data_IF_347732178484
#
_entry.id   IF_347732178484
#
_cell.length_a   1.000
_cell.length_b   1.000
_cell.length_c   1.000
_cell.angle_alpha   90.00
_cell.angle_beta   90.00
_cell.angle_gamma   90.00
#
_symmetry.space_group_name_H-M   'P 1'
#
loop_
_entity.id
_entity.type
_entity.pdbx_description
1 polymer ?
#
# COMPACT_ATOMS: atom_id res chain seq x y z
N UNK A 1 -27.50 -4.68 7.63
CA UNK A 1 -25.77 -4.88 7.72
C UNK A 1 -25.70 -3.96 8.67
N UNK A 2 -24.53 -4.07 9.81
CA UNK A 2 -23.74 -3.25 10.33
C UNK A 2 -22.66 -2.48 9.12
N UNK A 3 -22.62 -1.63 8.98
CA UNK A 3 -21.65 -0.44 8.10
C UNK A 3 -19.96 -0.58 8.27
N UNK A 4 -19.98 -0.87 9.61
CA UNK A 4 -18.23 -1.21 10.06
C UNK A 4 -18.21 -2.53 10.36
N UNK A 5 -16.86 -3.63 10.18
CA UNK A 5 -16.81 -4.61 10.57
C UNK A 5 -16.27 -4.36 11.66
N UNK A 6 -16.71 -5.01 12.81
CA UNK A 6 -16.30 -5.64 14.41
C UNK A 6 -15.61 -6.64 14.14
N UNK A 7 -15.88 -7.63 13.31
CA UNK A 7 -15.03 -8.88 13.20
C UNK A 7 -13.54 -9.08 13.05
N UNK A 8 -12.75 -9.13 13.52
CA UNK A 8 -11.23 -9.18 13.71
C UNK A 8 -11.21 -10.30 12.98
N UNK A 9 -10.43 -10.60 11.73
CA UNK A 9 -10.03 -11.29 10.64
C UNK A 9 -8.74 -11.71 11.44
N UNK A 10 -8.37 -12.91 11.93
CA UNK A 10 -7.12 -13.38 11.78
C UNK A 10 -6.98 -14.21 10.45
N UNK A 11 -6.02 -14.52 10.67
CA UNK A 11 -5.25 -15.61 8.95
C UNK A 11 -5.92 -16.66 8.73
N UNK A 12 -6.45 -17.05 9.40
CA UNK A 12 -7.64 -18.37 9.33
C UNK A 12 -8.72 -18.40 8.86
N UNK A 13 -9.02 -17.47 9.55
CA UNK A 13 -11.27 -16.77 9.73
C UNK A 13 -10.78 -16.12 7.96
N UNK A 14 -9.80 -14.40 7.45
CA UNK A 14 -9.57 -14.41 6.47
C UNK A 14 -9.33 -15.32 5.30
N UNK A 15 -8.88 -16.58 4.92
CA UNK A 15 -8.65 -17.68 4.45
C UNK A 15 -9.83 -18.29 4.26
N UNK A 16 -10.65 -18.65 5.03
CA UNK A 16 -12.02 -19.02 4.86
C UNK A 16 -13.33 -18.00 4.49
N UNK A 17 -12.82 -16.76 4.63
CA UNK A 17 -13.89 -15.97 4.00
C UNK A 17 -13.19 -15.74 2.46
N UNK A 18 -12.54 -15.58 2.21
CA UNK A 18 -11.62 -15.41 0.76
C UNK A 18 -12.52 -16.28 -0.12
N UNK A 19 -12.42 -18.02 0.58
CA UNK A 19 -12.43 -19.43 -0.17
C UNK A 19 -14.25 -19.19 -0.63
N UNK A 20 -14.99 -18.80 -0.02
CA UNK A 20 -16.08 -18.53 0.23
C UNK A 20 -16.35 -17.38 -1.06
N UNK A 21 -15.45 -16.26 -0.77
CA UNK A 21 -16.06 -15.12 -1.83
C UNK A 21 -15.51 -15.26 -2.91
N UNK A 22 -13.93 -16.31 -3.26
CA UNK A 22 -13.40 -16.91 -4.79
C UNK A 22 -15.06 -18.13 -5.22
N UNK A 23 -15.72 -18.58 -4.40
CA UNK A 23 -16.65 -19.42 -5.31
C UNK A 23 -17.51 -18.12 -5.56
N UNK A 24 -17.94 -17.51 -4.97
CA UNK A 24 -19.09 -16.52 -5.73
C UNK A 24 -18.41 -15.37 -6.95
N UNK A 25 -17.03 -15.25 -6.94
CA UNK A 25 -16.92 -14.33 -7.62
C UNK A 25 -16.69 -15.44 -9.13
N UNK A 26 -16.35 -16.74 -8.80
CA UNK A 26 -16.00 -17.89 -9.74
C UNK A 26 -17.97 -17.94 -10.93
N UNK A 27 -18.60 -17.80 -10.04
CA UNK A 27 -20.33 -18.02 -10.04
C UNK A 27 -20.27 -16.59 -10.84
N UNK A 28 -20.45 -14.97 -10.20
CA UNK A 28 -20.92 -13.99 -10.56
C UNK A 28 -19.95 -13.83 -12.09
N UNK A 29 -18.46 -13.61 -12.59
CA UNK A 29 -17.55 -13.68 -13.24
C UNK A 29 -17.83 -14.86 -14.25
N UNK A 30 -18.09 -16.02 -14.02
CA UNK A 30 -17.72 -16.95 -15.15
C UNK A 30 -16.06 -17.57 -15.13
N UNK A 31 -15.42 -16.50 -14.80
CA UNK A 31 -13.87 -16.36 -14.66
C UNK A 31 -13.03 -16.16 -13.62
N UNK A 32 -12.00 -16.60 -13.32
CA UNK A 32 -11.06 -15.87 -12.13
C UNK A 32 -11.04 -14.72 -12.19
N UNK A 33 -10.90 -13.79 -11.20
CA UNK A 33 -10.48 -12.19 -11.33
C UNK A 33 -9.31 -11.84 -10.75
N UNK A 34 -8.85 -11.03 -10.46
CA UNK A 34 -7.38 -10.59 -9.87
C UNK A 34 -8.06 -9.37 -8.90
N UNK A 35 -7.44 -8.72 -7.78
CA UNK A 35 -7.95 -7.95 -7.01
C UNK A 35 -6.14 -7.53 -6.26
N UNK A 36 -5.71 -6.02 -6.73
CA UNK A 36 -4.44 -5.48 -6.17
C UNK A 36 -4.92 -5.19 -4.76
N UNK A 37 -4.58 -5.84 -4.12
CA UNK A 37 -5.00 -5.09 -2.34
C UNK A 37 -3.47 -4.47 -1.79
N UNK A 38 -4.06 -3.96 -1.06
CA UNK A 38 -3.18 -3.46 0.42
C UNK A 38 -3.74 -3.34 1.77
N UNK A 39 -3.20 -2.85 2.67
CA UNK A 39 -3.05 -2.75 4.12
C UNK A 39 -3.01 -3.84 5.33
N UNK A 40 -4.22 -3.79 6.43
CA UNK A 40 -3.62 -4.90 6.73
C UNK A 40 -3.53 -6.42 6.51
N UNK A 41 -4.29 -7.06 5.72
CA UNK A 41 -4.80 -8.25 4.82
C UNK A 41 -3.50 -8.56 4.59
N UNK A 42 -2.20 -7.69 3.49
CA UNK A 42 -1.27 -8.12 3.08
C UNK A 42 0.01 -8.78 4.16
N UNK A 43 0.04 -7.50 5.52
CA UNK A 43 0.39 -7.88 6.29
C UNK A 43 0.13 -9.63 6.80
N UNK A 44 -0.93 -9.83 7.13
CA UNK A 44 -1.24 -11.23 7.66
C UNK A 44 -1.25 -12.22 6.45
N UNK A 45 -0.97 -11.66 5.28
CA UNK A 45 -1.34 -13.09 4.38
C UNK A 45 -0.20 -13.24 3.68
N UNK A 46 0.51 -12.29 3.67
CA UNK A 46 1.86 -12.55 2.62
C UNK A 46 2.96 -13.25 3.30
N UNK A 47 3.55 -14.39 2.97
CA UNK A 47 4.16 -15.70 3.33
C UNK A 47 5.35 -15.38 3.99
N UNK A 48 5.55 -14.29 2.87
CA UNK A 48 7.56 -14.29 3.47
C UNK A 48 7.23 -12.55 4.23
N UNK A 49 6.32 -11.91 4.98
CA UNK A 49 6.32 -11.37 5.93
C UNK A 49 6.15 -11.45 6.94
N UNK A 50 7.30 -11.46 8.15
CA UNK A 50 7.12 -11.99 9.59
C UNK A 50 6.32 -10.68 10.40
N UNK A 51 5.14 -10.18 10.08
CA UNK A 51 4.50 -9.46 10.57
C UNK A 51 3.47 -9.75 11.76
N UNK A 52 3.94 -8.99 12.96
CA UNK A 52 3.23 -9.12 14.19
C UNK A 52 2.09 -8.59 14.42
N UNK A 53 1.22 -8.52 13.51
CA UNK A 53 -0.36 -8.22 13.24
C UNK A 53 -1.06 -9.79 13.33
N UNK A 54 -1.39 -10.01 14.52
CA UNK A 54 -2.55 -11.20 14.44
C UNK A 54 -3.99 -11.04 13.50
N UNK A 55 -4.47 -9.62 13.49
CA UNK A 55 -5.55 -9.58 13.06
C UNK A 55 -5.67 -8.50 12.00
N UNK A 56 -6.88 -8.20 11.30
CA UNK A 56 -6.93 -7.14 10.69
C UNK A 56 -8.14 -6.92 10.51
N UNK A 57 -8.95 -5.56 10.29
CA UNK A 57 -10.51 -5.25 9.85
C UNK A 57 -10.91 -5.59 8.67
N UNK A 58 -10.66 -5.21 7.94
CA UNK A 58 -10.93 -5.17 6.35
C UNK A 58 -9.86 -5.36 5.41
N UNK A 59 -10.09 -5.45 3.90
CA UNK A 59 -9.35 -5.70 2.59
C UNK A 59 -9.51 -5.07 1.87
N UNK A 60 -8.54 -4.00 2.05
CA UNK A 60 -8.83 -2.74 1.41
C UNK A 60 -8.08 -3.04 -0.11
N UNK A 61 -8.51 -2.63 -1.02
CA UNK A 61 -8.59 -3.12 -2.93
C UNK A 61 -8.65 -2.05 -3.68
N UNK A 62 -7.89 -1.82 -5.00
CA UNK A 62 -7.80 -1.31 -5.85
C UNK A 62 -9.32 -1.44 -6.99
N UNK A 63 -9.95 -0.52 -6.45
CA UNK A 63 -11.61 -0.89 -7.08
C UNK A 63 -11.16 -0.21 -8.91
N UNK A 64 -10.76 1.41 -9.14
CA UNK A 64 -10.63 1.92 -9.98
C UNK A 64 -10.06 1.15 -11.19
N UNK A 65 -9.14 0.37 -11.09
CA UNK A 65 -8.67 -0.68 -12.04
C UNK A 65 -8.81 -1.96 -11.96
N UNK A 66 -9.19 -2.46 -11.30
CA UNK A 66 -10.17 -3.56 -11.18
C UNK A 66 -11.47 -3.18 -12.71
N UNK A 67 -12.60 -1.91 -12.41
CA UNK A 67 -13.32 -1.85 -12.69
C UNK A 67 -12.70 -1.41 -14.57
N UNK A 68 -11.53 -0.77 -14.23
CA UNK A 68 -10.77 -0.51 -15.88
C UNK A 68 -10.68 -1.68 -16.50
N UNK A 69 -9.83 -2.57 -16.04
CA UNK A 69 -9.49 -4.11 -16.60
C UNK A 69 -10.93 -4.67 -16.97
N UNK A 70 -11.88 -4.98 -16.04
CA UNK A 70 -13.10 -5.79 -16.50
C UNK A 70 -14.06 -5.00 -17.67
N UNK A 71 -14.04 -3.56 -18.01
CA UNK A 71 -14.40 -3.19 -19.01
C UNK A 71 -13.73 -3.37 -20.16
N UNK A 72 -12.52 -3.28 -20.44
CA UNK A 72 -11.93 -3.77 -21.28
C UNK A 72 -11.95 -5.46 -22.31
N UNK A 73 -12.31 -6.38 -21.43
CA UNK A 73 -13.35 -7.48 -21.51
C UNK A 73 -14.38 -7.57 -21.88
N UNK A 74 -15.29 -6.50 -21.87
CA UNK A 74 -17.10 -6.10 -22.32
C UNK A 74 -17.55 -6.28 -21.10
N UNK A 75 -17.22 -6.30 -19.98
CA UNK A 75 -18.17 -6.35 -18.41
C UNK A 75 -17.64 -4.96 -18.05
N UNK A 76 -19.19 -4.59 -18.27
CA UNK A 76 -19.39 -3.05 -18.07
C UNK A 76 -19.83 -3.05 -16.54
N UNK A 77 -20.67 -4.07 -15.81
CA UNK A 77 -21.70 -4.27 -14.94
C UNK A 77 -20.44 -5.06 -14.01
N UNK A 78 -19.26 -4.69 -13.82
CA UNK A 78 -18.10 -5.93 -12.81
C UNK A 78 -17.84 -5.46 -11.10
N UNK A 79 -18.32 -3.88 -11.67
CA UNK A 79 -18.42 -2.94 -10.23
C UNK A 79 -19.40 -3.90 -9.11
N UNK A 80 -21.18 -3.53 -9.68
CA UNK A 80 -22.04 -4.13 -9.05
C UNK A 80 -22.44 -5.90 -9.03
N UNK A 81 -21.38 -6.75 -10.06
CA UNK A 81 -21.32 -7.94 -9.42
C UNK A 81 -20.47 -8.03 -8.41
N UNK A 82 -18.95 -7.64 -8.30
CA UNK A 82 -18.32 -7.30 -7.46
C UNK A 82 -18.82 -6.88 -6.13
N UNK A 83 -19.82 -5.75 -5.88
CA UNK A 83 -20.46 -5.29 -4.36
C UNK A 83 -21.18 -6.47 -3.82
N UNK A 84 -22.25 -7.12 -5.17
CA UNK A 84 -23.10 -7.92 -4.77
C UNK A 84 -22.20 -9.20 -3.96
N UNK A 85 -21.33 -9.81 -4.37
CA UNK A 85 -20.38 -10.82 -3.69
C UNK A 85 -19.76 -10.40 -2.83
N UNK A 86 -19.04 -9.32 -2.59
CA UNK A 86 -18.61 -8.63 -1.26
C UNK A 86 -20.05 -8.70 -0.01
N UNK A 87 -21.27 -7.72 -0.49
CA UNK A 87 -22.04 -8.48 0.31
C UNK A 87 -22.83 -9.42 1.31
N UNK A 88 -22.69 -10.28 0.15
CA UNK A 88 -23.49 -11.91 0.07
C UNK A 88 -22.28 -12.77 1.32
N UNK A 89 -20.96 -12.48 0.92
CA UNK A 89 -20.10 -13.05 1.63
C UNK A 89 -20.23 -12.38 2.95
N UNK A 90 -20.23 -10.85 3.65
CA UNK A 90 -20.28 -10.34 4.37
C UNK A 90 -21.52 -10.73 5.70
N UNK A 91 -22.48 -11.23 4.83
CA UNK A 91 -23.85 -11.83 5.34
C UNK A 91 -23.53 -13.17 5.77
N UNK A 92 -22.91 -14.27 4.92
CA UNK A 92 -22.76 -15.55 5.55
C UNK A 92 -21.27 -15.52 6.80
N UNK A 93 -20.53 -14.41 6.87
CA UNK A 93 -19.66 -14.34 7.76
C UNK A 93 -20.09 -13.03 8.95
N UNK A 94 -21.24 -12.74 8.95
CA UNK A 94 -21.36 -12.06 9.66
C UNK A 94 -20.78 -10.32 9.96
N UNK A 95 -20.02 -10.31 8.51
CA UNK A 95 -19.47 -8.98 8.67
C UNK A 95 -19.62 -8.03 8.48
N UNK A 96 -19.48 -6.63 9.01
CA UNK A 96 -19.79 -5.40 8.42
C UNK A 96 -19.14 -4.86 6.52
N UNK A 97 -20.39 -4.06 5.78
CA UNK A 97 -20.54 -3.81 4.96
C UNK A 97 -18.68 -3.54 4.35
N UNK A 98 -18.12 -2.96 5.04
CA UNK A 98 -16.43 -2.37 4.56
C UNK A 98 -15.56 -3.43 5.04
N UNK A 99 -15.46 -4.72 5.29
CA UNK A 99 -15.18 -5.86 5.80
C UNK A 99 -14.22 -6.07 3.81
N UNK A 100 -14.31 -5.69 2.96
CA UNK A 100 -13.15 -5.40 1.61
C UNK A 100 -14.01 -4.15 1.10
N UNK A 101 -12.91 -3.11 1.13
CA UNK A 101 -13.27 -1.96 0.64
C UNK A 101 -12.69 -1.23 -0.20
N UNK A 102 -12.58 -0.43 -0.87
CA UNK A 102 -12.06 0.46 -2.01
C UNK A 102 -11.85 2.13 -1.77
N UNK A 103 -12.64 2.41 -0.66
CA UNK A 103 -12.52 3.93 -0.05
C UNK A 103 -11.31 4.53 0.20
N UNK A 104 -10.01 3.69 0.30
CA UNK A 104 -8.83 4.76 -0.19
C UNK A 104 -8.76 5.07 -1.66
N UNK A 105 -9.14 4.31 -2.57
CA UNK A 105 -9.03 4.30 -3.51
C UNK A 105 -9.20 5.99 -4.21
N UNK A 106 -10.11 6.75 -3.52
CA UNK A 106 -10.53 8.29 -3.81
C UNK A 106 -9.17 8.87 -3.69
N UNK A 107 -8.28 8.52 -2.42
CA UNK A 107 -7.23 9.42 -2.20
C UNK A 107 -5.73 9.57 -3.24
N UNK A 108 -6.00 7.92 -3.38
CA UNK A 108 -4.86 7.49 -4.32
C UNK A 108 -4.19 8.80 -5.52
N UNK A 109 -3.13 8.56 -5.53
CA UNK A 109 -2.68 9.54 -7.14
C UNK A 109 -3.14 8.71 -8.52
N UNK A 110 -3.49 9.25 -9.22
CA UNK A 110 -3.18 8.90 -10.78
C UNK A 110 -2.03 9.43 -11.56
N UNK A 111 -1.51 8.61 -12.51
CA UNK A 111 -0.27 8.98 -13.26
C UNK A 111 -1.09 9.36 -14.83
N UNK A 112 0.10 10.19 -15.36
CA UNK A 112 -0.01 10.61 -17.09
C UNK A 112 1.32 9.79 -17.17
N UNK A 113 1.25 8.97 -18.50
CA UNK A 113 2.11 8.72 -19.18
C UNK A 113 2.69 10.08 -19.97
N UNK A 114 3.82 10.35 -20.07
CA UNK A 114 4.21 11.53 -21.03
C UNK A 114 4.19 11.36 -22.49
N UNK A 115 4.53 10.15 -23.21
CA UNK A 115 4.26 9.86 -24.54
C UNK A 115 3.28 9.62 -24.97
N UNK A 116 2.31 9.08 -24.12
CA UNK A 116 0.66 8.64 -24.74
C UNK A 116 -0.51 9.83 -24.23
N UNK A 117 -0.17 10.99 -23.16
CA UNK A 117 -0.48 11.68 -22.55
C UNK A 117 -2.11 10.73 -22.13
N UNK A 118 -2.01 9.67 -21.81
CA UNK A 118 -2.87 8.44 -21.52
C UNK A 118 -2.64 8.59 -19.32
N UNK A 119 -3.76 8.96 -18.97
CA UNK A 119 -3.92 8.46 -17.46
C UNK A 119 -4.18 7.40 -17.02
N UNK A 120 -3.16 6.56 -16.17
CA UNK A 120 -3.15 5.14 -15.50
C UNK A 120 -2.79 5.12 -13.83
N UNK A 121 -3.32 3.87 -13.64
CA UNK A 121 -3.04 3.48 -12.18
C UNK A 121 -1.53 3.35 -11.87
N UNK A 122 -0.88 4.05 -11.26
CA UNK A 122 -0.04 3.73 -10.81
C UNK A 122 0.84 2.27 -9.88
N UNK A 123 -0.22 2.47 -8.90
CA UNK A 123 -0.16 1.40 -8.15
C UNK A 123 -0.52 0.00 -9.01
N UNK A 124 -1.52 0.48 -9.56
CA UNK A 124 -1.83 -0.93 -10.26
C UNK A 124 -1.04 -1.44 -11.16
N UNK A 125 -0.45 -0.83 -12.02
CA UNK A 125 0.30 -1.16 -13.19
C UNK A 125 1.23 -1.04 -13.08
N UNK A 126 2.26 -1.11 -11.70
CA UNK A 126 3.31 -1.53 -10.84
C UNK A 126 2.91 -3.21 -10.45
N UNK A 127 1.55 -3.26 -9.82
CA UNK A 127 1.06 -4.55 -8.95
C UNK A 127 1.51 -5.47 -10.00
N UNK A 128 1.07 -5.12 -11.08
CA UNK A 128 0.73 -6.32 -12.26
C UNK A 128 1.68 -6.59 -13.16
N UNK A 129 2.68 -6.31 -12.95
CA UNK A 129 3.91 -6.80 -13.23
C UNK A 129 4.44 -8.04 -13.17
N UNK A 130 4.90 -8.91 -13.74
CA UNK A 130 5.12 -10.31 -13.70
C UNK A 130 5.77 -10.81 -12.56
N UNK A 131 6.74 -9.75 -12.29
CA UNK A 131 7.64 -10.20 -11.24
C UNK A 131 7.04 -9.98 -10.32
N UNK A 132 6.21 -9.17 -9.67
CA UNK A 132 5.26 -8.71 -8.36
C UNK A 132 4.05 -9.44 -8.38
N UNK A 133 3.66 -10.09 -9.28
CA UNK A 133 2.28 -11.21 -9.53
C UNK A 133 2.99 -12.43 -9.33
N UNK A 134 4.00 -12.88 -9.70
CA UNK A 134 4.92 -13.91 -8.81
C UNK A 134 4.96 -13.86 -7.09
N UNK A 135 5.85 -12.80 -6.93
CA UNK A 135 6.26 -12.45 -5.34
C UNK A 135 5.11 -12.14 -4.67
N UNK A 136 4.51 -11.67 -5.08
CA UNK A 136 3.35 -10.54 -4.01
C UNK A 136 2.06 -11.36 -4.24
N UNK A 137 1.51 -12.56 -4.74
CA UNK A 137 0.39 -13.25 -4.89
C UNK A 137 -0.24 -13.59 -3.16
N UNK A 138 -0.79 -13.08 -2.78
CA UNK A 138 -1.25 -13.65 -1.48
C UNK A 138 -2.04 -14.54 -1.26
N UNK A 139 -3.22 -14.66 -1.78
CA UNK A 139 -3.90 -15.47 -2.09
C UNK A 139 -4.50 -16.17 -3.30
N UNK A 140 -4.54 -17.33 -3.69
CA UNK A 140 -5.00 -17.54 -4.98
C UNK A 140 -6.12 -19.00 -5.01
N UNK A 141 -7.11 -18.87 -5.79
CA UNK A 141 -8.13 -20.44 -5.84
C UNK A 141 -8.54 -20.14 -6.95
N UNK A 142 -9.72 -21.06 -7.68
CA UNK A 142 -9.96 -20.94 -8.54
C UNK A 142 -10.76 -19.86 -9.30
N UNK A 143 -11.51 -18.90 -8.51
CA UNK A 143 -12.20 -17.85 -8.75
C UNK A 143 -11.22 -16.53 -8.35
N UNK A 144 -10.61 -16.78 -7.56
CA UNK A 144 -9.91 -14.98 -7.11
C UNK A 144 -8.21 -15.37 -7.39
N UNK A 145 -7.70 -14.09 -7.41
CA UNK A 145 -6.52 -14.19 -7.03
C UNK A 145 -6.30 -12.40 -6.39
N UNK A 146 -5.35 -12.44 -5.17
CA UNK A 146 -5.08 -11.43 -4.19
C UNK A 146 -3.33 -10.85 -4.25
N UNK A 147 -3.13 -9.86 -5.31
CA UNK A 147 -2.37 -9.43 -5.77
C UNK A 147 -1.96 -7.76 -4.81
N UNK A 148 -0.71 -8.22 -3.90
CA UNK A 148 -0.24 -7.07 -3.16
C UNK A 148 0.21 -6.16 -3.47
N UNK A 149 0.37 -4.88 -3.37
CA UNK A 149 0.70 -3.33 -3.89
C UNK A 149 2.42 -4.22 -3.78
N UNK A 150 2.81 -3.50 -5.34
CA UNK A 150 4.66 -3.76 -5.38
C UNK A 150 5.01 -2.81 -3.79
N UNK A 151 6.01 -3.37 -3.07
CA UNK A 151 6.36 -3.60 -1.91
C UNK A 151 6.86 -1.34 -1.76
N UNK A 152 7.00 -0.99 -2.67
CA UNK A 152 7.20 0.67 -2.63
C UNK A 152 6.01 1.13 -2.37
N UNK A 153 5.38 0.77 -3.08
CA UNK A 153 3.24 1.57 -2.85
C UNK A 153 3.27 1.32 -1.53
N UNK A 154 3.33 -0.14 -0.83
CA UNK A 154 2.90 -0.52 0.13
C UNK A 154 3.67 0.00 1.37
N UNK A 155 4.61 0.44 1.29
CA UNK A 155 6.06 1.15 2.02
C UNK A 155 4.86 3.16 1.77
N UNK A 156 5.22 3.48 0.82
CA UNK A 156 5.05 5.03 1.00
C UNK A 156 3.03 5.02 1.05
N UNK A 157 1.81 4.37 0.72
CA UNK A 157 0.87 4.49 1.28
C UNK A 157 1.25 4.49 2.97
N UNK A 158 2.01 3.45 3.51
CA UNK A 158 2.06 3.37 4.98
C UNK A 158 2.46 4.88 5.84
N UNK A 159 3.58 5.17 4.56
CA UNK A 159 4.27 6.19 5.48
C UNK A 159 3.68 7.72 5.65
N UNK A 160 2.51 7.60 4.69
CA UNK A 160 1.88 8.73 4.43
C UNK A 160 0.91 9.03 6.06
N UNK A 161 0.04 7.88 6.34
CA UNK A 161 -0.40 7.77 7.21
C UNK A 161 0.41 7.59 8.54
N UNK A 162 1.40 6.95 8.94
CA UNK A 162 2.23 6.21 9.98
C UNK A 162 1.70 6.24 11.11
N UNK A 163 0.49 5.75 11.50
CA UNK A 163 -0.34 5.57 12.30
C UNK A 163 -0.89 4.30 12.31
N UNK A 164 -0.78 4.14 14.39
CA UNK A 164 -0.82 2.90 14.90
C UNK A 164 0.18 1.62 14.27
N UNK A 165 -0.22 0.70 13.90
CA UNK A 165 0.37 -0.72 13.35
C UNK A 165 1.24 0.06 12.18
N UNK A 166 0.99 1.09 11.42
CA UNK A 166 2.21 1.44 10.16
C UNK A 166 3.93 1.28 10.18
N UNK A 167 4.13 2.11 11.53
CA UNK A 167 5.40 2.13 11.26
C UNK A 167 6.43 0.44 11.53
N UNK A 168 5.29 -0.49 12.53
CA UNK A 168 5.86 -2.09 12.52
C UNK A 168 5.75 -2.99 11.37
N UNK A 169 4.75 -2.55 10.67
CA UNK A 169 4.37 -2.84 9.30
C UNK A 169 5.69 -2.95 8.07
N UNK A 170 5.95 -1.48 8.27
CA UNK A 170 7.15 -1.07 7.51
C UNK A 170 8.09 -1.41 7.70
N UNK A 171 8.69 -1.76 9.19
CA UNK A 171 9.86 -2.29 9.89
C UNK A 171 9.93 -3.66 9.03
N UNK A 172 8.71 -4.21 9.39
CA UNK A 172 9.05 -6.05 8.79
C UNK A 172 9.17 -6.07 6.67
N UNK A 173 8.32 -4.61 6.56
CA UNK A 173 8.75 -4.44 4.53
C UNK A 173 10.16 -4.33 4.90
N UNK A 174 10.82 -3.41 5.61
CA UNK A 174 12.01 -3.65 4.73
C UNK A 174 12.97 -4.34 5.02
N UNK A 175 12.96 -5.11 6.45
CA UNK A 175 13.37 -6.37 6.87
C UNK A 175 13.09 -7.66 5.76
N UNK A 176 11.94 -7.63 5.30
CA UNK A 176 11.73 -8.32 4.21
C UNK A 176 12.80 -7.79 2.93
N UNK A 177 12.62 -6.83 2.61
CA UNK A 177 13.75 -6.49 1.26
C UNK A 177 14.99 -6.59 1.34
N UNK A 178 15.40 -6.01 2.90
CA UNK A 178 17.30 -6.98 3.13
C UNK A 178 16.77 -8.40 2.84
N UNK A 179 16.46 -9.59 3.39
CA UNK A 179 16.17 -10.84 3.34
C UNK A 179 16.17 -11.28 1.55
N UNK A 180 15.55 -10.62 1.05
CA UNK A 180 15.35 -10.95 -0.93
C UNK A 180 16.34 -10.32 -1.29
N UNK A 181 17.10 -9.07 -1.06
CA UNK A 181 17.83 -8.54 -2.06
C UNK A 181 18.90 -7.87 -1.54
N UNK A 182 19.17 -8.59 0.08
CA UNK A 182 21.05 -7.91 0.46
C UNK A 182 20.47 -6.52 0.94
N UNK A 183 19.25 -5.35 0.65
CA UNK A 183 19.06 -3.88 0.88
C UNK A 183 19.66 -3.89 2.35
N UNK A 184 20.98 -3.13 2.07
CA UNK A 184 21.35 -2.64 3.44
C UNK A 184 20.59 -0.65 3.61
N UNK A 185 19.64 -0.98 4.59
CA UNK A 185 18.73 0.48 4.39
C UNK A 185 19.49 1.18 5.09
N UNK A 186 19.57 2.82 4.68
CA UNK A 186 19.60 3.90 5.06
C UNK A 186 18.99 4.70 5.08
N UNK A 187 18.03 5.68 5.56
CA UNK A 187 17.38 6.93 5.56
C UNK A 187 17.27 7.70 4.29
N UNK A 188 18.20 7.92 3.70
CA UNK A 188 18.33 8.47 2.42
C UNK A 188 18.20 7.46 1.00
N UNK A 189 18.47 5.98 1.52
CA UNK A 189 18.32 5.24 0.25
C UNK A 189 17.02 4.70 0.42
N UNK A 190 16.32 4.64 1.25
CA UNK A 190 14.80 4.72 1.88
C UNK A 190 14.26 5.44 0.96
N UNK A 191 14.56 6.93 1.31
CA UNK A 191 13.51 8.53 0.54
C UNK A 191 14.04 8.23 -1.22
N UNK A 192 15.07 7.76 -1.60
CA UNK A 192 15.91 8.04 -2.91
C UNK A 192 14.52 6.87 -3.53
N UNK A 193 14.66 5.95 -2.94
CA UNK A 193 13.44 4.55 -3.08
C UNK A 193 12.28 5.24 -3.46
N UNK A 194 11.89 5.63 -2.24
CA UNK A 194 10.09 6.55 -2.67
C UNK A 194 10.52 7.46 -3.62
N UNK A 195 10.63 8.66 -3.70
CA UNK A 195 10.96 9.66 -4.82
C UNK A 195 10.83 8.37 -5.93
N UNK A 196 11.58 7.94 -6.32
CA UNK A 196 11.90 7.61 -7.83
C UNK A 196 10.83 6.36 -8.13
N UNK A 197 10.46 6.17 -7.36
CA UNK A 197 9.10 4.52 -7.40
C UNK A 197 7.60 4.95 -7.08
N UNK A 198 7.46 5.64 -6.49
CA UNK A 198 6.27 6.57 -5.89
C UNK A 198 6.01 8.19 -6.29
N UNK A 199 6.85 8.60 -7.35
CA UNK A 199 6.49 9.96 -8.40
C UNK A 199 5.18 10.57 -7.73
N UNK A 200 4.64 9.53 -7.79
CA UNK A 200 2.66 10.21 -8.79
C UNK A 200 2.53 10.65 -7.08
N UNK A 201 3.07 10.54 -5.69
CA UNK A 201 2.46 10.63 -4.98
C UNK A 201 2.80 12.41 -4.52
N UNK A 202 3.58 13.20 -5.53
CA UNK A 202 3.96 14.58 -5.58
C UNK A 202 4.67 14.92 -4.74
N UNK A 203 5.76 13.71 -3.95
CA UNK A 203 6.19 14.09 -3.17
C UNK A 203 7.33 15.45 -2.60
N UNK A 204 8.04 15.69 -4.33
CA UNK A 204 8.48 16.69 -4.66
C UNK A 204 7.87 18.35 -4.74
N UNK A 205 6.52 18.23 -4.58
CA UNK A 205 5.60 19.07 -4.14
C UNK A 205 5.20 19.77 -2.98
N UNK A 206 5.70 18.65 -2.14
CA UNK A 206 5.52 18.92 -0.40
C UNK A 206 6.05 20.17 0.32
N UNK A 207 5.39 20.57 0.83
CA UNK A 207 5.81 21.93 1.39
C UNK A 207 7.31 21.29 2.78
N UNK A 208 8.14 22.46 2.92
CA UNK A 208 8.95 21.82 3.57
C UNK A 208 9.35 21.10 4.89
N UNK A 209 8.30 21.55 5.71
CA UNK A 209 7.65 21.05 6.96
C UNK A 209 7.33 19.19 6.46
N UNK A 210 6.10 19.29 5.39
CA UNK A 210 5.98 17.47 5.32
C UNK A 210 6.98 17.02 5.05
N UNK A 211 8.56 17.53 3.82
CA UNK A 211 9.38 16.88 4.07
C UNK A 211 10.21 16.24 4.93
N UNK A 212 9.99 17.50 5.98
CA UNK A 212 10.65 17.28 7.08
C UNK A 212 10.12 15.79 8.44
N UNK A 213 9.00 15.99 8.26
CA UNK A 213 8.04 15.13 8.49
C UNK A 213 8.24 13.70 7.84
N UNK A 214 8.21 13.95 7.07
CA UNK A 214 8.22 12.48 5.87
C UNK A 214 10.10 11.82 6.60
N UNK A 215 10.85 12.63 6.10
CA UNK A 215 11.87 12.28 6.66
C UNK A 215 12.29 11.70 8.14
N UNK A 216 11.98 12.35 9.06
CA UNK A 216 11.75 11.84 10.35
C UNK A 216 11.00 10.68 10.76
N UNK A 217 10.13 10.01 9.97
CA UNK A 217 8.92 8.59 9.52
C UNK A 217 10.17 8.00 9.51
N UNK A 218 10.91 8.23 8.03
CA UNK A 218 11.88 7.35 7.30
C UNK A 218 13.33 6.86 7.98
N UNK A 219 13.52 8.15 9.20
CA UNK A 219 14.64 8.25 9.92
C UNK A 219 14.29 6.78 10.71
N UNK A 220 12.96 6.81 11.35
CA UNK A 220 12.53 5.74 12.92
C UNK A 220 12.36 4.75 11.99
N UNK A 221 11.81 4.36 10.69
CA UNK A 221 11.44 3.33 10.69
C UNK A 221 12.50 2.46 9.67
N UNK A 222 13.60 2.93 8.98
CA UNK A 222 15.48 2.25 8.83
C UNK A 222 15.72 2.10 10.27
N UNK A 223 16.01 3.19 11.27
CA UNK A 223 16.07 2.94 12.75
C UNK A 223 15.72 1.46 13.14
N UNK A 224 14.74 1.33 13.04
CA UNK A 224 13.68 0.37 13.64
C UNK A 224 14.27 -1.35 13.30
N UNK A 225 14.00 -1.33 11.34
CA UNK A 225 14.35 -2.41 10.94
C UNK A 225 15.93 -2.88 11.31
N UNK A 226 16.67 -1.51 11.46
CA UNK A 226 18.81 -2.05 11.53
C UNK A 226 18.56 -2.49 12.95
N UNK A 227 17.89 -2.00 13.92
CA UNK A 227 17.96 -2.33 15.45
C UNK A 227 17.62 -3.94 15.64
N UNK A 228 16.96 -4.46 14.47
CA UNK A 228 16.19 -5.73 14.71
C UNK A 228 16.95 -6.84 14.16
N UNK A 229 18.08 -7.68 14.85
CA UNK A 229 18.87 -8.54 15.01
C UNK A 229 18.10 -9.54 13.67
N UNK A 230 19.09 -10.11 12.88
CA UNK A 230 18.80 -11.28 12.18
C UNK A 230 18.30 -12.40 12.86
N UNK A 231 16.94 -13.06 12.29
CA UNK A 231 16.50 -14.07 13.60
C UNK A 231 17.43 -14.87 12.94
N UNK A 232 18.38 -15.40 13.64
CA UNK A 232 18.79 -16.49 13.19
C UNK A 232 18.22 -17.68 13.17
N UNK A 233 16.70 -18.21 13.05
CA UNK A 233 16.63 -19.29 12.70
C UNK A 233 15.71 -19.40 11.61
N UNK A 234 16.09 -19.17 10.51
CA UNK A 234 15.54 -19.17 8.62
C UNK A 234 17.18 -18.61 7.98
N UNK A 235 17.75 -19.64 7.92
CA UNK A 235 18.14 -19.96 6.59
C UNK A 235 16.63 -20.51 5.95
N UNK A 236 16.52 -19.64 5.02
CA UNK A 236 14.96 -19.67 4.19
C UNK A 236 16.21 -20.72 2.87
N UNK A 237 15.23 -22.07 3.20
CA UNK A 237 15.71 -22.94 2.19
C UNK A 237 15.00 -21.96 1.01
N UNK A 238 16.78 -21.40 0.40
CA UNK A 238 16.43 -21.84 -1.37
C UNK A 238 15.56 -22.38 -1.64
N UNK A 239 14.15 -22.26 -1.35
CA UNK A 239 13.41 -23.31 -2.20
C UNK A 239 13.97 -23.04 -3.40
N UNK A 240 14.40 -24.59 -4.35
CA UNK A 240 14.58 -24.83 -5.68
C UNK A 240 13.51 -24.11 -6.16
N UNK A 241 13.29 -23.23 -7.32
CA UNK A 241 12.15 -22.09 -7.64
C UNK A 241 11.28 -23.60 -7.58
N UNK A 242 10.00 -23.13 -7.32
CA UNK A 242 8.68 -24.63 -7.48
C UNK A 242 8.61 -24.81 -9.23
N UNK A 243 8.83 -26.30 -9.86
CA UNK A 243 8.91 -26.39 -11.33
C UNK A 243 7.97 -25.11 -11.59
N UNK A 244 8.02 -24.81 -12.95
CA UNK A 244 7.16 -23.94 -13.14
C UNK A 244 5.64 -25.09 -13.59
N UNK A 245 4.68 -24.00 -12.99
CA UNK A 245 3.34 -24.90 -13.28
C UNK A 245 3.69 -25.23 -14.27
N UNK A 246 2.76 -26.40 -15.12
CA UNK A 246 2.24 -26.83 -15.90
C UNK A 246 1.66 -25.88 -17.17
N UNK A 247 2.27 -25.22 -18.39
CA UNK A 247 1.64 -24.44 -19.00
C UNK A 247 -0.13 -23.78 -18.45
N UNK A 248 -0.15 -22.74 -17.57
CA UNK A 248 -1.60 -22.33 -17.86
C UNK A 248 -1.93 -22.53 -19.10
N UNK A 249 -3.02 -22.87 -19.39
CA UNK A 249 -4.12 -22.87 -20.77
C UNK A 249 -3.35 -21.23 -21.07
N UNK A 250 -3.39 -21.09 -22.65
CA UNK A 250 -2.92 -19.50 -22.72
C UNK A 250 -3.72 -18.49 -21.88
N UNK A 251 -3.12 -17.47 -21.75
CA UNK A 251 -3.90 -16.63 -20.99
C UNK A 251 -5.02 -16.02 -21.53
N UNK A 252 -6.44 -16.40 -21.69
CA UNK A 252 -7.65 -16.10 -21.40
C UNK A 252 -7.73 -14.61 -21.35
N UNK A 253 -6.65 -13.50 -20.66
CA UNK A 253 -6.45 -12.15 -20.46
C UNK A 253 -4.76 -11.59 -21.54
N UNK A 254 -4.60 -12.71 -21.95
CA UNK A 254 -3.70 -11.95 -22.65
C UNK A 254 -3.96 -10.86 -24.34
N UNK A 255 -3.83 -9.73 -24.26
CA UNK A 255 -3.98 -9.14 -25.65
C UNK A 255 -3.93 -9.73 -26.82
N UNK A 256 -5.18 -10.49 -27.50
CA UNK A 256 -4.66 -10.87 -28.62
C UNK A 256 -4.29 -9.16 -29.68
N UNK A 257 -3.26 -9.14 -30.15
CA UNK A 257 -2.73 -7.77 -30.93
C UNK A 257 -2.88 -6.64 -30.58
N UNK A 258 -2.02 -6.49 -29.72
CA UNK A 258 -1.74 -5.00 -29.60
C UNK A 258 -0.04 -4.90 -29.71
N UNK A 259 0.50 -4.96 -30.63
CA UNK A 259 2.06 -5.23 -30.59
C UNK A 259 2.32 -3.68 -30.14
N UNK A 260 3.26 -3.23 -29.27
CA UNK A 260 3.65 -1.71 -28.88
C UNK A 260 5.16 -1.68 -30.02
N UNK A 261 5.51 -1.06 -30.53
CA UNK A 261 6.95 -0.55 -30.90
C UNK A 261 7.90 -1.35 -30.22
N UNK A 262 8.46 -2.50 -30.33
CA UNK A 262 9.55 -2.77 -29.70
C UNK A 262 10.89 -1.50 -29.85
N UNK A 263 11.29 -1.37 -28.23
CA UNK A 263 12.39 -0.52 -28.45
C UNK A 263 13.42 -1.68 -27.55
N UNK A 264 14.62 -0.98 -27.90
CA UNK A 264 16.20 -2.37 -27.76
C UNK A 264 16.10 -2.35 -26.59
N UNK A 265 16.30 -3.60 -25.84
CA UNK A 265 16.81 -4.19 -24.84
C UNK A 265 17.95 -3.10 -24.62
N UNK A 266 18.00 -2.95 -22.97
CA UNK A 266 19.56 -3.54 -22.17
C UNK A 266 19.23 -2.99 -20.35
N UNK A 267 19.50 -3.08 -19.65
CA UNK A 267 19.59 -3.60 -18.31
C UNK A 267 19.58 -4.61 -17.38
N UNK A 268 21.30 -5.31 -17.65
CA UNK A 268 21.96 -6.28 -16.61
C UNK A 268 21.70 -5.17 -15.10
N UNK A 269 21.34 -6.15 -14.03
CA UNK A 269 21.64 -5.62 -12.88
C UNK A 269 22.89 -5.53 -12.77
N UNK A 270 23.37 -4.44 -12.60
CA UNK A 270 24.89 -4.23 -12.20
C UNK A 270 25.13 -3.80 -10.81
N UNK A 271 25.83 -4.75 -10.17
CA UNK A 271 26.07 -3.77 -8.39
C UNK A 271 26.31 -2.46 -7.87
N UNK A 272 25.49 -1.93 -7.16
CA UNK A 272 25.90 -1.03 -6.45
C UNK A 272 27.07 -0.12 -6.25
N UNK A 273 27.64 0.27 -7.27
CA UNK A 273 28.77 1.09 -6.85
C UNK A 273 28.83 2.67 -6.86
N UNK A 274 29.03 3.46 -6.58
CA UNK A 274 28.45 4.62 -6.40
C UNK A 274 29.66 5.46 -7.49
N UNK A 275 28.58 5.68 -9.04
CA UNK A 275 29.84 6.93 -9.66
C UNK A 275 30.69 8.08 -9.13
N UNK A 276 31.56 8.80 -9.65
CA UNK A 276 31.97 9.73 -8.77
C UNK A 276 31.17 11.20 -9.26
N UNK A 277 30.95 12.49 -8.50
CA UNK A 277 30.18 13.07 -9.32
C UNK A 277 30.89 14.15 -10.51
N UNK A 278 30.00 14.85 -11.00
CA UNK A 278 30.15 15.71 -12.09
C UNK A 278 30.89 16.96 -11.98
N UNK A 279 32.24 17.22 -12.78
CA UNK A 279 33.06 18.77 -12.07
C UNK A 279 32.00 19.58 -13.34
N UNK A 280 31.96 20.58 -12.42
CA UNK A 280 30.85 21.53 -12.86
C UNK A 280 32.18 23.20 -13.86
N UNK A 281 31.20 22.99 -14.71
CA UNK A 281 31.82 24.04 -15.80
C UNK A 281 30.61 25.42 -15.75
N UNK A 282 31.58 26.53 -15.67
CA UNK A 282 30.71 27.65 -15.41
C UNK A 282 29.68 28.37 -16.65
N UNK A 283 28.69 28.33 -16.59
CA UNK A 283 27.95 29.02 -17.45
C UNK A 283 28.23 30.53 -16.93
N UNK A 284 28.27 31.59 -17.88
CA UNK A 284 28.45 32.91 -18.18
C UNK A 284 27.11 33.47 -18.72
N UNK A 285 26.64 34.37 -17.66
CA UNK A 285 25.56 35.43 -17.25
C UNK A 285 24.86 35.99 -18.95
N UNK A 286 24.05 36.44 -19.29
CA UNK A 286 22.96 37.60 -19.82
C UNK A 286 21.94 37.56 -19.89
N UNK A 287 21.34 39.00 -18.99
CA UNK A 287 20.27 40.07 -19.49
C UNK A 287 18.99 39.32 -19.33
N UNK A 288 18.20 40.47 -18.42
CA UNK A 288 17.26 41.33 -18.29
C UNK A 288 16.56 41.21 -19.69
N UNK A 289 15.03 41.12 -19.53
CA UNK A 289 13.80 42.02 -20.07
C UNK A 289 12.85 42.19 -19.20
N UNK A 290 12.41 43.55 -18.75
CA UNK A 290 11.05 44.05 -18.38
C UNK A 290 9.94 43.98 -19.30
N UNK A 291 8.95 43.62 -19.19
CA UNK A 291 7.57 44.16 -19.99
C UNK A 291 6.54 44.23 -18.55
N UNK A 292 6.28 45.00 -18.21
CA UNK A 292 4.69 45.88 -18.73
C UNK A 292 3.61 45.87 -18.01
N UNK A 293 2.93 46.17 -17.28
CA UNK A 293 1.63 46.87 -17.31
C UNK A 293 0.30 46.14 -17.95
N UNK A 294 -0.88 45.67 -17.51
CA UNK A 294 -1.85 45.86 -18.04
C UNK A 294 -3.12 46.06 -17.61
N UNK A 295 -3.77 47.25 -18.05
CA UNK A 295 -5.00 47.38 -17.02
C UNK A 295 -6.04 46.77 -16.71
N UNK A 296 -6.59 46.99 -16.03
CA UNK A 296 -8.08 46.77 -15.71
C UNK A 296 -9.14 47.00 -16.31
N UNK A 297 -10.35 46.81 -16.96
CA UNK A 297 -11.52 47.59 -17.50
C UNK A 297 -12.60 47.13 -16.06
N UNK A 298 -13.36 48.19 -15.96
CA UNK A 298 -14.51 48.41 -15.59
C UNK A 298 -15.39 48.06 -15.28
N UNK A 299 -16.72 47.96 -14.21
CA UNK A 299 -17.70 47.68 -14.01
C UNK A 299 -18.59 48.10 -15.33
N UNK A 300 -19.67 47.06 -15.72
CA UNK A 300 -20.49 47.32 -16.15
C UNK A 300 -22.06 46.59 -15.37
N UNK A 301 -23.15 47.62 -14.31
CA UNK A 301 -24.20 47.47 -13.90
C UNK A 301 -25.58 47.25 -15.21
N UNK A 302 -26.47 46.34 -15.42
CA UNK A 302 -27.61 46.21 -15.39
C UNK A 302 -28.22 45.04 -15.41
N UNK A 303 -28.98 44.93 -14.28
CA UNK A 303 -30.38 44.74 -13.96
C UNK A 303 -31.62 44.00 -14.64
N UNK A 304 -32.12 42.74 -13.80
CA UNK A 304 -33.12 42.43 -13.92
C UNK A 304 -33.72 41.46 -15.06
N UNK A 305 -34.18 40.57 -14.96
CA UNK A 305 -35.62 39.82 -14.99
C UNK A 305 -35.22 38.29 -14.67
N UNK A 306 -36.38 37.53 -13.84
CA UNK A 306 -37.25 36.51 -14.00
C UNK A 306 -36.61 35.14 -14.81
N UNK A 307 -36.24 34.00 -14.14
CA UNK A 307 -37.43 33.36 -13.88
C UNK A 307 -36.93 31.65 -13.81
N UNK A 308 -37.96 31.38 -12.60
CA UNK A 308 -37.53 29.88 -11.94
C UNK A 308 -37.20 28.45 -12.42
N UNK A 309 -36.11 28.06 -12.39
CA UNK A 309 -36.27 26.33 -12.51
C UNK A 309 -35.54 25.43 -11.25
N UNK A 310 -36.02 24.68 -10.51
CA UNK A 310 -35.74 24.08 -9.48
C UNK A 310 -34.16 23.55 -9.54
N UNK A 311 -33.14 23.08 -9.38
CA UNK A 311 -32.54 22.02 -8.95
C UNK A 311 -31.29 21.94 -7.91
N UNK A 312 -31.55 21.08 -7.00
CA UNK A 312 -30.64 20.55 -5.80
C UNK A 312 -29.48 20.40 -6.04
N UNK A 313 -28.46 21.21 -6.27
CA UNK A 313 -27.19 20.56 -6.08
C UNK A 313 -27.06 20.69 -4.58
N UNK A 314 -26.65 19.43 -4.07
CA UNK A 314 -25.78 18.85 -2.76
C UNK A 314 -24.58 19.70 -3.36
N UNK A 315 -23.91 20.24 -2.61
CA UNK A 315 -22.47 20.49 -1.89
C UNK A 315 -21.62 19.55 -1.56
N UNK A 316 -20.89 18.98 -1.75
CA UNK A 316 -19.84 18.47 -1.37
C UNK A 316 -19.23 19.62 0.16
N UNK A 317 -18.92 18.96 1.54
CA UNK A 317 -18.09 19.79 2.31
C UNK A 317 -16.49 19.64 2.22
N UNK A 318 -15.91 20.91 1.81
CA UNK A 318 -14.43 21.33 1.76
C UNK A 318 -13.95 20.15 3.04
N UNK A 319 -13.11 19.05 2.95
CA UNK A 319 -12.56 18.27 4.43
C UNK A 319 -10.79 19.36 4.75
N UNK A 320 -11.63 21.03 5.23
CA UNK A 320 -9.97 21.29 5.76
C UNK A 320 -10.19 20.93 7.17
N UNK A 321 -9.17 20.75 8.13
CA UNK A 321 -8.66 20.58 9.02
C UNK A 321 -8.77 19.40 10.36
N UNK A 322 -7.74 18.49 10.18
CA UNK A 322 -7.62 17.21 11.41
C UNK A 322 -6.61 18.54 12.30
N UNK A 323 -7.81 18.89 13.25
CA UNK A 323 -7.15 19.37 14.80
C UNK A 323 -6.89 17.89 15.71
N UNK A 324 -5.65 18.41 16.26
CA UNK A 324 -4.94 17.69 17.45
C UNK A 324 -5.72 17.33 18.48
N UNK A 325 -5.91 16.02 19.30
CA UNK A 325 -6.70 15.83 20.38
C UNK A 325 -5.43 16.25 21.56
N UNK A 326 -6.20 16.90 22.60
CA UNK A 326 -5.91 17.51 23.84
C UNK A 326 -6.01 16.30 24.87
N UNK A 327 -4.56 16.09 25.86
CA UNK A 327 -4.72 15.39 26.55
C UNK A 327 -5.06 15.85 28.06
N UNK A 328 -6.17 14.80 28.08
CA UNK A 328 -6.68 14.83 29.83
C UNK A 328 -6.01 13.92 30.56
N UNK A 329 -5.47 13.97 31.77
CA UNK A 329 -5.42 13.11 32.71
C UNK A 329 -6.44 13.46 33.95
N UNK A 330 -7.23 13.23 34.84
CA UNK A 330 -6.68 12.73 36.26
C UNK A 330 -6.91 11.50 36.95
N UNK A 331 -5.62 11.01 37.56
CA UNK A 331 -5.67 10.72 38.97
C UNK A 331 -6.23 10.08 39.43
N UNK A 332 -5.60 9.02 40.74
CA UNK A 332 -5.77 8.42 41.82
C UNK A 332 -6.78 7.29 42.30
N UNK A 333 -6.36 6.36 42.17
CA UNK A 333 -6.73 5.90 43.93
C UNK A 333 -5.89 4.61 44.26
N UNK A 334 -5.62 4.56 45.54
CA UNK A 334 -4.44 3.22 46.07
C UNK A 334 -5.24 2.55 46.97
N UNK A 335 -3.93 1.59 47.09
CA UNK A 335 -3.90 0.41 48.16
C UNK A 335 -4.84 -0.61 48.38
N UNK A 336 -4.33 -1.74 48.48
CA UNK A 336 -4.51 -2.61 49.69
C UNK A 336 -3.57 -3.66 49.20
N UNK A 337 -2.79 -4.65 50.25
CA UNK A 337 -2.30 -5.53 50.73
C UNK A 337 -2.50 -6.75 50.42
N UNK A 338 -1.79 -8.46 50.19
CA UNK A 338 -2.00 -9.19 50.93
C UNK A 338 -0.47 -9.76 50.25
N UNK A 339 -0.33 -10.12 51.53
CA UNK A 339 1.00 -11.02 52.18
C UNK A 339 0.41 -12.74 51.99
N UNK A 340 0.95 -13.64 51.32
CA UNK A 340 1.22 -14.80 51.99
C UNK A 340 2.81 -15.28 52.01
N UNK A 341 3.68 -15.55 52.55
CA UNK A 341 4.83 -16.49 53.07
C UNK A 341 4.55 -17.64 51.94
N UNK A 342 5.59 -18.43 51.62
CA UNK A 342 6.24 -19.56 52.27
C UNK A 342 7.31 -19.53 51.59
N UNK A 343 8.75 -19.87 51.96
CA UNK A 343 10.20 -21.14 52.18
C UNK A 343 11.08 -21.53 51.64
N UNK A 344 12.10 -20.56 51.74
CA UNK A 344 13.54 -21.71 51.73
C UNK A 344 13.34 -22.64 50.54
N UNK A 345 14.88 -22.28 49.54
CA UNK A 345 16.16 -23.18 50.01
C UNK A 345 17.28 -22.71 49.82
N UNK A 346 18.29 -22.80 50.07
CA UNK A 346 20.03 -22.23 50.12
C UNK A 346 20.94 -23.02 50.27
N UNK A 347 22.11 -22.96 49.12
CA UNK A 347 23.02 -23.43 48.78
C UNK A 347 23.32 -24.74 48.28
N UNK A 348 24.01 -24.79 47.71
CA UNK A 348 25.21 -24.24 47.02
C UNK A 348 26.21 -24.30 46.13
N UNK A 349 27.06 -23.37 45.75
CA UNK A 349 27.98 -22.96 44.31
C UNK A 349 29.19 -24.33 44.77
N UNK A 350 29.86 -24.69 43.70
CA UNK A 350 30.89 -25.52 43.53
C UNK A 350 31.41 -26.19 42.10
N UNK A 351 31.57 -25.15 41.39
CA UNK A 351 33.33 -25.34 41.00
C UNK A 351 33.91 -25.99 40.06
N UNK A 352 35.16 -25.12 39.06
CA UNK A 352 34.58 -26.25 37.58
C UNK A 352 36.25 -27.17 37.15
N UNK A 353 36.19 -27.49 36.53
CA UNK A 353 37.26 -28.61 36.00
C UNK A 353 37.44 -28.74 34.29
N UNK A 354 38.73 -28.17 33.80
CA UNK A 354 38.85 -27.63 32.42
C UNK A 354 39.00 -29.34 31.68
N UNK A 355 39.01 -29.19 30.30
CA UNK A 355 40.19 -29.62 29.24
C UNK A 355 40.46 -28.57 28.00
#
# INVERSE_FOLDING_TARGET
>A
MAEQNEVPLTKELLLHVLDEFSKRILQAFGRPIRLVVHGGAVMILHPNLKSTRATTRDVDFIERSFITEMASVGMHDAQARLQTCIALTATNFRLGADWMNSHADVALPMATDPTTNRTYDPIYHASIQANNVHLNTIYSSPGLALIAVAPFWGVALKMVRYAKDDPEDIKEMLIHGTRMNGVQWAPHILEKWLLTNCWPMGYMNYPSEQIKTMREKITHAVTQACSTPPSHSSAYPQAAPPPPPPFPPPNPFGPSSLIPPQTPESAHLHHFAAPPPPQLHPQSSVSHLSLAHIPSPSNHTHTSSTDTHRHSHRHAPSLHGFAHPRNHRPHHHSHSSSMHSSQNAVVPLGRPYYA
#
